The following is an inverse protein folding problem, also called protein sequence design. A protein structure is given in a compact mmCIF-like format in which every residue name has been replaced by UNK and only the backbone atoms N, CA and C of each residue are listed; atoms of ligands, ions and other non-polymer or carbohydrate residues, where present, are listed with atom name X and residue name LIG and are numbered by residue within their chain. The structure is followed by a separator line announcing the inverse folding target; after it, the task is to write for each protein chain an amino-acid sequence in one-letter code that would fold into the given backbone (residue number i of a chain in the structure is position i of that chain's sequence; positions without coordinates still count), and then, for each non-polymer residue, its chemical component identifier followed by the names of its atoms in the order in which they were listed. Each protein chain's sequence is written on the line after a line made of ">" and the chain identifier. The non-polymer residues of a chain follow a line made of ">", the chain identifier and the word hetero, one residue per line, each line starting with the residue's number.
data_IF_970910438097
#
_entry.id   IF_970910438097
#
_cell.length_a   1.000
_cell.length_b   1.000
_cell.length_c   1.000
_cell.angle_alpha   90.00
_cell.angle_beta   90.00
_cell.angle_gamma   90.00
#
_symmetry.space_group_name_H-M   'P 1'
#
loop_
_entity.id
_entity.type
_entity.pdbx_description
1 polymer ?
#
# COMPACT_ATOMS: atom_id res chain seq x y z
N UNK A 1 -17.13 7.08 35.61
CA UNK A 1 -16.02 7.86 34.67
C UNK A 1 -15.61 7.21 33.22
N UNK A 2 -15.58 7.22 32.49
CA UNK A 2 -14.99 6.72 31.24
C UNK A 2 -13.75 7.47 31.53
N UNK A 3 -12.71 6.37 31.14
CA UNK A 3 -11.29 6.44 31.02
C UNK A 3 -11.04 7.28 30.29
N UNK A 4 -9.29 8.26 29.94
CA UNK A 4 -8.88 9.06 29.20
C UNK A 4 -8.27 7.71 27.66
N UNK A 5 -8.11 7.04 28.20
CA UNK A 5 -7.37 5.52 27.30
C UNK A 5 -8.60 4.99 26.65
N UNK A 6 -9.88 5.00 27.03
CA UNK A 6 -10.80 4.43 26.37
C UNK A 6 -11.53 5.20 25.36
N UNK A 7 -11.68 7.08 25.86
CA UNK A 7 -12.03 7.65 24.73
C UNK A 7 -10.92 7.72 23.85
N UNK A 8 -9.25 7.94 23.95
CA UNK A 8 -8.38 7.40 23.08
C UNK A 8 -9.04 6.89 21.85
N UNK A 9 -8.40 5.23 23.02
CA UNK A 9 -9.05 4.26 21.59
C UNK A 9 -10.08 4.24 20.98
N UNK A 10 -11.39 4.78 21.06
CA UNK A 10 -12.48 4.93 20.69
C UNK A 10 -12.49 5.85 19.58
N UNK A 11 -12.10 7.06 19.53
CA UNK A 11 -11.64 8.05 18.45
C UNK A 11 -10.65 7.47 17.71
N UNK A 12 -9.41 6.66 18.17
CA UNK A 12 -8.46 5.87 16.65
C UNK A 12 -9.46 4.80 16.40
N UNK A 13 -10.46 4.43 16.71
CA UNK A 13 -11.34 3.23 16.01
C UNK A 13 -12.30 3.77 15.41
N UNK A 14 -12.74 4.88 15.71
CA UNK A 14 -13.77 5.26 14.84
C UNK A 14 -12.98 5.71 13.20
N UNK A 15 -12.30 6.78 13.49
CA UNK A 15 -11.01 7.38 12.97
C UNK A 15 -10.40 5.69 11.80
N UNK A 16 -10.40 5.00 11.93
CA UNK A 16 -9.97 3.74 11.41
C UNK A 16 -10.92 3.13 10.39
N UNK A 17 -11.76 2.87 11.26
CA UNK A 17 -13.16 2.55 10.30
C UNK A 17 -13.52 3.72 9.63
N UNK A 18 -13.73 4.98 9.65
CA UNK A 18 -14.46 5.83 8.69
C UNK A 18 -13.48 5.84 7.51
N UNK A 19 -12.28 5.93 8.02
CA UNK A 19 -10.91 6.23 6.22
C UNK A 19 -10.94 4.49 5.81
N UNK A 20 -10.95 3.23 6.65
CA UNK A 20 -11.27 1.74 6.04
C UNK A 20 -12.34 2.04 5.22
N UNK A 21 -13.34 2.58 5.41
CA UNK A 21 -14.75 2.25 4.61
C UNK A 21 -15.21 3.46 3.27
N UNK A 22 -14.28 4.38 3.52
CA UNK A 22 -13.71 5.24 2.59
C UNK A 22 -12.96 4.75 1.48
N UNK A 23 -12.05 4.28 1.85
CA UNK A 23 -11.26 3.82 0.90
C UNK A 23 -11.73 2.29 0.49
N UNK A 24 -12.25 1.44 0.93
CA UNK A 24 -13.27 0.49 0.74
C UNK A 24 -14.09 0.89 -0.64
N UNK A 25 -14.85 1.74 -0.85
CA UNK A 25 -16.10 2.59 -1.32
C UNK A 25 -15.38 3.02 -2.36
N UNK A 26 -13.87 3.19 -2.33
CA UNK A 26 -13.18 4.21 -3.82
C UNK A 26 -13.12 2.90 -4.31
N UNK A 27 -12.18 1.95 -4.07
CA UNK A 27 -11.21 0.87 -4.58
C UNK A 27 -12.63 0.19 -5.13
N UNK A 28 -13.89 0.04 -4.73
CA UNK A 28 -15.23 -0.80 -5.42
C UNK A 28 -15.61 -0.10 -6.57
N UNK A 29 -15.58 1.81 -6.46
CA UNK A 29 -15.97 2.62 -7.78
C UNK A 29 -14.91 2.57 -8.91
N UNK A 30 -13.85 2.43 -8.13
CA UNK A 30 -12.36 2.46 -9.26
C UNK A 30 -12.28 0.94 -10.18
N UNK A 31 -12.70 -0.23 -9.39
CA UNK A 31 -12.67 -1.43 -10.05
C UNK A 31 -13.96 -1.62 -10.91
N UNK A 32 -15.11 -0.94 -10.96
CA UNK A 32 -16.25 -0.81 -11.46
C UNK A 32 -15.68 -0.27 -12.61
N UNK A 33 -14.98 1.05 -12.44
CA UNK A 33 -14.47 2.18 -13.80
C UNK A 33 -13.67 1.23 -14.91
N UNK A 34 -13.19 0.74 -13.87
CA UNK A 34 -12.13 -0.36 -14.90
C UNK A 34 -12.67 -1.02 -15.75
N UNK A 35 -13.88 -1.88 -15.36
CA UNK A 35 -14.29 -3.07 -15.84
C UNK A 35 -15.39 -2.37 -17.36
N UNK A 36 -15.85 -1.11 -16.81
CA UNK A 36 -16.82 -0.30 -17.74
C UNK A 36 -16.18 0.14 -18.88
N UNK A 37 -14.44 0.23 -18.45
CA UNK A 37 -13.96 0.69 -19.96
C UNK A 37 -13.15 -0.18 -20.36
N UNK A 38 -12.80 -1.34 -19.85
CA UNK A 38 -12.74 -2.28 -20.81
C UNK A 38 -13.65 -3.16 -21.72
N UNK A 39 -14.95 -2.85 -20.84
CA UNK A 39 -16.03 -3.81 -21.68
C UNK A 39 -16.35 -2.93 -23.15
N UNK A 40 -16.29 -1.31 -23.00
CA UNK A 40 -16.81 -0.28 -23.92
C UNK A 40 -15.63 -0.39 -24.44
N UNK A 41 -14.66 -0.86 -24.38
CA UNK A 41 -13.00 -0.77 -25.36
C UNK A 41 -13.08 -1.70 -26.13
N UNK A 42 -13.82 -3.07 -25.65
CA UNK A 42 -13.60 -4.41 -25.89
C UNK A 42 -15.41 -4.67 -27.41
N UNK A 43 -16.11 -4.09 -26.88
CA UNK A 43 -17.28 -3.41 -27.71
C UNK A 43 -17.39 -2.43 -29.07
N UNK A 44 -16.96 -1.57 -28.57
CA UNK A 44 -15.87 -0.86 -29.85
C UNK A 44 -15.32 -1.61 -30.77
N UNK A 45 -14.20 -2.46 -30.49
CA UNK A 45 -13.14 -2.99 -31.32
C UNK A 45 -13.69 -4.30 -31.66
N UNK A 46 -15.21 -4.37 -31.70
CA UNK A 46 -16.53 -6.03 -31.96
C UNK A 46 -15.38 -6.92 -31.66
N UNK A 47 -14.92 -7.23 -30.90
CA UNK A 47 -13.98 -8.27 -30.45
C UNK A 47 -15.27 -9.46 -30.37
N UNK A 48 -14.47 -11.21 -30.58
CA UNK A 48 -15.30 -12.33 -30.57
C UNK A 48 -15.87 -12.29 -28.81
N UNK A 49 -16.44 -13.04 -28.63
CA UNK A 49 -17.17 -13.60 -27.02
C UNK A 49 -15.87 -14.18 -26.57
N UNK A 50 -15.29 -15.23 -27.27
CA UNK A 50 -13.87 -15.78 -26.69
C UNK A 50 -12.76 -14.51 -26.37
N UNK A 51 -12.72 -13.63 -27.62
CA UNK A 51 -11.42 -12.56 -27.02
C UNK A 51 -11.86 -11.99 -25.37
N UNK A 52 -13.16 -11.59 -25.76
CA UNK A 52 -13.63 -10.97 -24.63
C UNK A 52 -13.87 -11.24 -23.29
N UNK A 53 -13.43 -12.90 -23.00
CA UNK A 53 -13.60 -13.37 -21.90
C UNK A 53 -12.08 -13.55 -21.94
N UNK A 54 -11.37 -13.86 -22.65
CA UNK A 54 -9.71 -13.78 -21.88
C UNK A 54 -8.96 -12.33 -21.75
N UNK A 55 -9.95 -11.43 -21.97
CA UNK A 55 -9.29 -9.59 -21.25
C UNK A 55 -10.14 -9.63 -20.10
N UNK A 56 -11.13 -10.16 -19.58
CA UNK A 56 -11.95 -9.93 -18.47
C UNK A 56 -11.08 -11.08 -17.50
N UNK A 57 -10.30 -12.04 -17.89
CA UNK A 57 -10.23 -12.76 -17.37
C UNK A 57 -8.47 -12.02 -16.75
N UNK A 58 -7.52 -11.96 -18.00
CA UNK A 58 -6.24 -10.62 -17.50
C UNK A 58 -6.90 -9.59 -16.74
N UNK A 59 -8.37 -8.74 -16.62
CA UNK A 59 -8.20 -7.91 -15.99
C UNK A 59 -8.61 -8.70 -14.19
N UNK A 60 -9.27 -9.67 -14.45
CA UNK A 60 -9.42 -10.56 -12.95
C UNK A 60 -8.17 -10.59 -11.91
N UNK A 61 -6.97 -11.63 -13.64
CA UNK A 61 -5.45 -11.84 -12.63
C UNK A 61 -4.97 -10.42 -12.21
N UNK A 62 -5.19 -9.29 -12.64
CA UNK A 62 -4.41 -8.30 -12.39
C UNK A 62 -5.12 -7.74 -11.18
N UNK A 63 -6.24 -7.62 -11.09
CA UNK A 63 -6.77 -6.93 -9.59
C UNK A 63 -6.27 -7.97 -8.36
N UNK A 64 -6.09 -9.30 -9.01
CA UNK A 64 -5.90 -9.91 -7.70
C UNK A 64 -4.39 -9.71 -7.49
N UNK A 65 -3.49 -9.86 -8.68
CA UNK A 65 -2.15 -9.24 -8.54
C UNK A 65 -2.18 -8.05 -7.75
N UNK A 66 -2.39 -6.92 -7.96
CA UNK A 66 -2.83 -5.55 -7.42
C UNK A 66 -3.17 -6.33 -5.53
N UNK A 67 -4.30 -6.77 -5.29
CA UNK A 67 -4.85 -6.70 -3.73
C UNK A 67 -3.29 -7.19 -3.08
N UNK A 68 -2.85 -8.48 -3.66
CA UNK A 68 -1.59 -9.14 -3.13
C UNK A 68 -0.78 -8.18 -2.80
N UNK A 69 -0.06 -7.29 -3.87
CA UNK A 69 0.89 -6.58 -3.59
C UNK A 69 0.87 -5.60 -2.37
N UNK A 70 -0.74 -4.94 -2.65
CA UNK A 70 -1.20 -4.05 -1.21
C UNK A 70 -0.72 -4.86 -0.01
N UNK A 71 -1.58 -6.03 0.02
CA UNK A 71 -1.25 -6.50 1.53
C UNK A 71 0.33 -7.30 2.10
N UNK A 72 1.13 -6.61 0.98
CA UNK A 72 2.64 -7.26 1.26
C UNK A 72 3.32 -5.93 2.00
N UNK A 73 3.40 -6.21 3.26
CA UNK A 73 4.38 -5.44 4.63
C UNK A 73 5.49 -5.64 4.03
N UNK A 74 6.44 -4.56 4.12
CA UNK A 74 7.66 -4.39 3.95
C UNK A 74 8.06 -4.58 5.23
N UNK A 75 8.97 -5.35 5.78
CA UNK A 75 10.20 -5.46 6.39
C UNK A 75 11.11 -4.73 6.75
N UNK A 76 12.49 -4.39 7.66
CA UNK A 76 13.49 -4.26 7.43
C UNK A 76 14.62 -5.09 6.41
N UNK A 77 13.90 -6.66 6.70
CA UNK A 77 14.39 -7.66 6.71
C UNK A 77 14.36 -7.91 4.93
N UNK A 78 13.89 -7.28 4.53
CA UNK A 78 13.46 -7.50 2.41
C UNK A 78 14.73 -6.40 2.21
N UNK A 79 15.38 -5.95 3.14
CA UNK A 79 16.69 -4.84 2.40
C UNK A 79 17.56 -5.38 3.28
N UNK A 80 18.95 -5.47 1.81
CA UNK A 80 20.51 -5.96 2.22
C UNK A 80 20.91 -4.76 2.40
N UNK A 81 21.66 -4.12 3.84
CA UNK A 81 22.38 -2.87 4.18
C UNK A 81 23.63 -3.40 3.39
N UNK A 82 24.26 -2.34 2.69
CA UNK A 82 25.26 -1.80 1.93
C UNK A 82 26.23 -1.12 2.70
N UNK A 83 25.88 -0.11 2.70
CA UNK A 83 26.87 0.67 3.59
C UNK A 83 25.93 2.15 4.31
N UNK A 84 26.72 2.30 5.18
CA UNK A 84 26.34 3.85 5.98
C UNK A 84 26.37 4.95 4.97
N UNK A 85 25.59 5.95 5.03
CA UNK A 85 25.49 6.85 4.08
C UNK A 85 25.84 8.04 4.91
N UNK A 86 24.95 7.59 5.81
CA UNK A 86 24.96 9.65 7.00
C UNK A 86 24.32 9.14 8.68
N UNK A 87 25.02 9.79 9.45
CA UNK A 87 24.58 9.84 10.77
C UNK A 87 23.97 11.17 11.55
N UNK A 88 23.00 11.28 11.82
CA UNK A 88 22.50 12.69 12.86
C UNK A 88 21.95 12.16 13.67
N UNK A 89 21.60 13.15 14.07
CA UNK A 89 21.25 13.67 15.97
C UNK A 89 19.64 12.67 16.17
N UNK A 90 18.78 12.45 14.85
CA UNK A 90 17.60 11.71 15.08
C UNK A 90 17.66 9.82 14.14
N UNK A 91 19.45 9.74 14.01
CA UNK A 91 19.19 8.43 13.59
C UNK A 91 20.34 8.29 12.68
N UNK A 92 20.51 6.87 11.84
CA UNK A 92 21.26 6.33 10.58
C UNK A 92 20.74 5.97 9.24
N UNK A 93 21.26 6.90 7.97
CA UNK A 93 20.81 6.65 7.11
C UNK A 93 21.57 5.71 6.40
N UNK A 94 21.19 4.32 5.88
CA UNK A 94 22.19 3.03 5.38
C UNK A 94 21.01 3.45 3.75
N UNK A 95 21.96 3.08 2.76
CA UNK A 95 22.38 2.37 1.75
C UNK A 95 21.88 1.23 1.40
N UNK A 96 20.84 0.91 1.06
CA UNK A 96 20.17 -0.64 1.44
C UNK A 96 19.94 -1.43 -0.21
N UNK A 97 19.81 -2.44 -0.49
CA UNK A 97 19.38 -3.51 -1.73
C UNK A 97 18.18 -4.08 -1.75
N UNK A 98 17.08 -3.55 -2.49
CA UNK A 98 16.00 -4.18 -1.90
C UNK A 98 16.24 -5.90 -2.10
N UNK A 99 15.33 -7.03 -1.30
CA UNK A 99 16.06 -8.00 -1.96
C UNK A 99 15.65 -8.83 -3.48
N UNK A 100 14.09 -8.79 -3.61
CA UNK A 100 13.20 -9.05 -4.19
C UNK A 100 13.52 -8.48 -6.17
N UNK A 101 13.92 -6.98 -5.72
CA UNK A 101 14.08 -6.27 -7.13
C UNK A 101 15.31 -5.83 -7.28
N UNK A 102 16.77 -5.78 -6.37
CA UNK A 102 17.60 -5.64 -6.60
C UNK A 102 17.86 -4.19 -6.69
N UNK A 103 16.81 -2.93 -6.65
CA UNK A 103 16.92 -1.59 -6.43
C UNK A 103 17.56 -1.06 -5.22
N UNK A 104 18.01 -0.24 -5.68
CA UNK A 104 18.91 0.70 -4.29
C UNK A 104 17.94 1.80 -3.76
N UNK A 105 17.65 1.92 -2.38
CA UNK A 105 17.35 2.81 -1.94
C UNK A 105 18.31 3.55 0.04
N UNK A 106 17.59 4.65 0.09
CA UNK A 106 18.16 4.74 1.07
C UNK A 106 17.17 4.53 2.55
N UNK A 107 17.91 3.56 3.68
CA UNK A 107 17.11 3.54 4.43
C UNK A 107 17.41 4.37 6.06
N UNK A 108 16.43 5.38 6.02
CA UNK A 108 16.63 5.81 7.55
C UNK A 108 15.76 5.21 8.41
N UNK A 109 17.03 4.73 9.53
CA UNK A 109 16.44 4.39 10.72
C UNK A 109 16.49 5.43 11.88
N UNK A 110 15.10 5.93 12.85
CA UNK A 110 14.63 6.97 13.22
C UNK A 110 14.47 6.41 14.77
N UNK A 111 14.95 6.54 15.78
CA UNK A 111 15.05 6.63 17.48
C UNK A 111 13.81 6.98 17.79
N UNK A 112 12.88 6.13 18.18
CA UNK A 112 11.62 6.95 18.25
C UNK A 112 11.33 7.81 19.10
N UNK A 113 12.04 7.07 20.78
CA UNK A 113 12.98 7.38 21.90
C UNK A 113 13.00 9.09 21.77
N UNK A 114 13.93 9.81 20.55
CA UNK A 114 15.01 10.74 20.27
C UNK A 114 13.71 11.69 19.76
N UNK A 115 12.52 11.43 19.27
CA UNK A 115 11.50 11.90 18.54
C UNK A 115 10.62 13.08 20.21
N UNK A 116 10.40 12.65 20.49
CA UNK A 116 9.52 13.13 21.96
C UNK A 116 10.48 14.10 22.81
N UNK A 117 10.21 15.29 22.27
CA UNK A 117 10.95 16.60 22.87
C UNK A 117 9.76 16.47 24.38
N UNK A 118 10.08 15.90 25.54
CA UNK A 118 9.36 16.30 26.75
C UNK A 118 9.08 17.69 26.73
N UNK A 119 7.65 18.41 26.79
CA UNK A 119 7.48 18.98 26.98
C UNK A 119 5.80 19.49 27.90
#
# INVERSE_FOLDING_TARGET
>A
MISNSTREKAKATKAYLEQKYAAMKREREESRERRNTLEQQMEALRLTERKKEQYRQELRSKELQSLRHQRKRLAVGDFQPLAVIGRGAFGEVRLVRKRDTGEIFALKSLEKSAMTISG
#
